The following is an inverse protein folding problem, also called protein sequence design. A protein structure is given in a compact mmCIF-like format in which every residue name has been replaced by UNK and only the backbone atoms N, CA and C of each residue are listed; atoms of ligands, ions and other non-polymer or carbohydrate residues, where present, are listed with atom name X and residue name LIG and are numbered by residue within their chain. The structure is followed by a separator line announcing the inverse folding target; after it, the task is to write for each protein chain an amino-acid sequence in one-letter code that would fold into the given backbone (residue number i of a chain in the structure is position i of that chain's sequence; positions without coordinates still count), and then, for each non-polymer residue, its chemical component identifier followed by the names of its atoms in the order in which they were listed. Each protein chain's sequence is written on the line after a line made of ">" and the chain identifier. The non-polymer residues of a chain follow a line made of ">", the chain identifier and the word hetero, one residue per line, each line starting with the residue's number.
data_IF_071657186795
#
_entry.id   IF_071657186795
#
_cell.length_a   1.000
_cell.length_b   1.000
_cell.length_c   1.000
_cell.angle_alpha   90.00
_cell.angle_beta   90.00
_cell.angle_gamma   90.00
#
_symmetry.space_group_name_H-M   'P 1'
#
loop_
_entity.id
_entity.type
_entity.pdbx_description
1 polymer ?
#
# COMPACT_ATOMS: atom_id res chain seq x y z
N UNK A 1 -26.12 -16.78 6.34
CA UNK A 1 -26.26 -17.07 4.94
C UNK A 1 -26.51 -15.99 4.07
N UNK A 2 -27.94 -15.20 5.05
CA UNK A 2 -27.78 -13.57 4.12
C UNK A 2 -26.71 -12.53 4.81
N UNK A 3 -25.44 -12.85 5.59
CA UNK A 3 -24.42 -11.82 5.78
C UNK A 3 -23.65 -11.98 4.62
N UNK A 4 -23.15 -13.35 4.16
CA UNK A 4 -22.47 -14.09 3.00
C UNK A 4 -22.73 -13.28 2.08
N UNK A 5 -24.13 -13.30 1.79
CA UNK A 5 -24.66 -13.13 0.16
C UNK A 5 -24.77 -11.69 0.09
N UNK A 6 -25.04 -11.37 1.10
CA UNK A 6 -24.95 -9.83 0.84
C UNK A 6 -23.64 -8.82 0.91
N UNK A 7 -22.38 -9.68 1.61
CA UNK A 7 -21.02 -9.59 0.85
C UNK A 7 -20.37 -9.64 -0.24
N UNK A 8 -20.79 -10.69 -0.91
CA UNK A 8 -20.98 -10.70 -2.22
C UNK A 8 -21.27 -9.60 -2.89
N UNK A 9 -22.36 -9.55 -2.92
CA UNK A 9 -23.20 -8.65 -3.76
C UNK A 9 -22.21 -7.15 -4.17
N UNK A 10 -22.18 -6.99 -2.30
CA UNK A 10 -21.20 -5.37 -2.13
C UNK A 10 -19.91 -5.48 -2.79
N UNK A 11 -19.02 -6.70 -2.70
CA UNK A 11 -17.91 -6.74 -3.22
C UNK A 11 -18.05 -6.55 -5.35
N UNK A 12 -19.18 -7.68 -5.71
CA UNK A 12 -19.63 -7.45 -7.05
C UNK A 12 -20.06 -6.10 -7.74
N UNK A 13 -20.67 -5.21 -7.11
CA UNK A 13 -21.54 -4.30 -6.97
C UNK A 13 -20.00 -2.63 -6.88
N UNK A 14 -19.67 -2.78 -6.03
CA UNK A 14 -18.63 -1.78 -5.64
C UNK A 14 -17.14 -1.88 -6.04
N UNK A 15 -16.81 -3.18 -5.82
CA UNK A 15 -14.98 -3.58 -6.11
C UNK A 15 -14.90 -4.38 -7.11
N UNK A 16 -15.39 -4.41 -8.38
CA UNK A 16 -15.33 -5.23 -9.63
C UNK A 16 -13.77 -5.25 -9.88
N UNK A 17 -13.60 -6.60 -10.07
CA UNK A 17 -11.90 -6.58 -10.40
C UNK A 17 -11.14 -6.53 -9.60
N UNK A 18 -11.37 -6.25 -8.40
CA UNK A 18 -10.46 -5.93 -7.02
C UNK A 18 -9.81 -6.90 -6.48
N UNK A 19 -10.65 -8.37 -6.81
CA UNK A 19 -10.01 -9.28 -6.03
C UNK A 19 -9.68 -10.49 -7.19
N UNK A 20 -8.02 -10.34 -6.19
CA UNK A 20 -6.43 -11.19 -7.14
C UNK A 20 -7.22 -12.84 -6.97
N UNK A 21 -7.37 -13.07 -5.80
CA UNK A 21 -7.60 -14.62 -5.19
C UNK A 21 -7.75 -14.61 -3.90
N UNK A 22 -8.47 -15.79 -3.81
CA UNK A 22 -9.18 -15.55 -2.45
C UNK A 22 -7.94 -17.81 -1.43
N UNK A 23 -7.77 -17.51 -0.32
CA UNK A 23 -6.78 -18.81 -0.19
C UNK A 23 -7.84 -19.57 1.03
N UNK A 24 -8.59 -20.10 1.02
CA UNK A 24 -9.46 -20.87 1.99
C UNK A 24 -8.03 -21.88 2.46
N UNK A 25 -7.87 -21.76 3.85
CA UNK A 25 -6.66 -22.60 4.50
C UNK A 25 -7.43 -23.32 5.23
N UNK A 26 -6.88 -24.32 5.99
CA UNK A 26 -7.24 -25.86 6.48
C UNK A 26 -8.89 -25.30 6.61
N UNK A 27 -9.48 -25.44 5.38
CA UNK A 27 -10.99 -25.63 5.65
C UNK A 27 -11.36 -26.79 5.93
N UNK A 28 -12.63 -27.26 6.82
CA UNK A 28 -12.61 -28.58 7.67
C UNK A 28 -13.69 -29.18 6.39
N UNK A 29 -13.71 -30.46 6.03
CA UNK A 29 -14.34 -31.75 5.42
C UNK A 29 -15.98 -30.54 4.83
N UNK A 30 -16.66 -30.48 6.39
CA UNK A 30 -18.01 -30.27 5.98
C UNK A 30 -18.18 -28.83 5.33
N UNK A 31 -17.09 -27.97 5.25
CA UNK A 31 -16.92 -26.72 4.14
C UNK A 31 -17.16 -26.95 2.84
N UNK A 32 -17.19 -28.16 2.29
CA UNK A 32 -17.01 -28.65 0.91
C UNK A 32 -18.80 -28.95 0.58
N UNK A 33 -19.44 -29.09 1.29
CA UNK A 33 -21.42 -28.87 1.59
C UNK A 33 -21.57 -26.96 1.38
N UNK A 34 -20.93 -26.35 1.86
CA UNK A 34 -21.20 -24.73 2.11
C UNK A 34 -20.62 -24.52 0.64
N UNK A 35 -19.26 -24.77 0.66
CA UNK A 35 -19.09 -24.16 -0.70
C UNK A 35 -19.64 -24.64 -2.01
N UNK A 36 -20.18 -25.53 -2.28
CA UNK A 36 -21.33 -25.60 -3.35
C UNK A 36 -22.92 -24.76 -3.11
N UNK A 37 -22.82 -24.22 -2.01
CA UNK A 37 -24.61 -23.53 -2.11
C UNK A 37 -23.72 -21.83 -2.53
N UNK A 38 -22.22 -21.81 -1.93
CA UNK A 38 -21.78 -19.69 -2.13
C UNK A 38 -21.30 -19.99 -3.80
N UNK A 39 -20.39 -21.17 -4.14
CA UNK A 39 -20.09 -21.13 -5.56
C UNK A 39 -21.35 -20.85 -6.68
N UNK A 40 -22.74 -21.25 -6.27
CA UNK A 40 -23.96 -20.89 -6.87
C UNK A 40 -24.40 -19.55 -7.03
N UNK A 41 -24.21 -18.97 -5.93
CA UNK A 41 -24.01 -17.31 -5.94
C UNK A 41 -22.53 -16.18 -6.40
N UNK A 42 -21.94 -16.93 -6.62
CA UNK A 42 -20.82 -16.42 -7.24
C UNK A 42 -20.44 -16.13 -9.05
N UNK A 43 -20.28 -15.18 -9.47
CA UNK A 43 -19.77 -15.21 -10.76
C UNK A 43 -18.46 -16.24 -11.38
N UNK A 44 -18.87 -16.49 -12.13
CA UNK A 44 -17.58 -18.02 -12.49
C UNK A 44 -16.17 -17.26 -12.31
N UNK A 45 -16.33 -16.01 -12.79
CA UNK A 45 -14.89 -15.00 -12.73
C UNK A 45 -14.29 -15.17 -11.36
N UNK A 46 -14.92 -14.92 -10.40
CA UNK A 46 -14.78 -14.71 -9.13
C UNK A 46 -14.64 -15.86 -8.36
N UNK A 47 -15.56 -17.38 -8.84
CA UNK A 47 -15.28 -18.29 -8.02
C UNK A 47 -13.94 -19.36 -8.71
N UNK A 48 -13.24 -18.86 -9.38
CA UNK A 48 -12.83 -19.45 -10.18
C UNK A 48 -11.11 -18.91 -8.89
N UNK A 49 -11.37 -17.97 -8.56
CA UNK A 49 -9.84 -17.20 -8.10
C UNK A 49 -9.95 -17.78 -6.43
N UNK A 50 -11.04 -18.65 -6.15
CA UNK A 50 -10.71 -19.13 -4.85
C UNK A 50 -10.23 -20.74 -4.36
N UNK A 51 -9.02 -20.33 -3.94
CA UNK A 51 -8.71 -21.83 -3.27
C UNK A 51 -8.50 -22.20 -1.96
N UNK A 52 -8.35 -23.55 -2.44
CA UNK A 52 -8.35 -24.64 -0.91
C UNK A 52 -7.13 -24.74 -0.78
N UNK A 53 -6.28 -24.54 0.35
CA UNK A 53 -5.53 -25.17 0.63
C UNK A 53 -5.05 -26.00 2.37
N UNK A 54 -4.91 -27.23 2.26
CA UNK A 54 -4.95 -28.13 3.09
C UNK A 54 -3.53 -28.19 4.05
N UNK A 55 -2.43 -27.45 3.59
CA UNK A 55 -1.59 -27.58 4.62
C UNK A 55 -0.66 -26.59 4.09
N UNK A 56 0.56 -26.35 4.86
CA UNK A 56 1.20 -24.92 4.12
C UNK A 56 2.05 -25.00 2.99
N UNK A 57 2.34 -26.35 2.60
CA UNK A 57 3.06 -26.29 1.51
C UNK A 57 2.43 -26.02 0.40
N UNK A 58 0.43 -26.62 -0.06
CA UNK A 58 -0.25 -25.65 -0.80
C UNK A 58 -0.79 -24.20 -1.07
N UNK A 59 -0.46 -23.96 0.42
CA UNK A 59 -0.53 -22.24 0.71
C UNK A 59 0.62 -21.68 0.00
N UNK A 60 2.43 -22.39 0.49
CA UNK A 60 3.40 -21.94 0.08
C UNK A 60 3.36 -21.67 -1.75
N UNK A 61 2.49 -22.09 -2.62
CA UNK A 61 2.36 -21.67 -3.85
C UNK A 61 2.40 -20.26 -4.33
N UNK A 62 1.22 -19.92 -3.15
CA UNK A 62 0.80 -18.35 -3.38
C UNK A 62 1.76 -17.75 -2.74
N UNK A 63 2.43 -17.83 -1.14
CA UNK A 63 2.52 -16.94 -0.47
C UNK A 63 4.01 -17.83 -0.13
N UNK A 64 5.38 -17.04 -0.19
CA UNK A 64 6.48 -16.96 0.43
C UNK A 64 6.22 -17.86 1.35
N UNK A 65 6.42 -19.70 1.96
CA UNK A 65 6.67 -19.50 3.69
C UNK A 65 7.11 -18.76 4.40
N UNK A 66 8.63 -17.94 4.14
CA UNK A 66 8.82 -16.80 4.79
C UNK A 66 8.04 -15.77 5.26
N UNK A 67 6.73 -15.47 4.64
CA UNK A 67 5.63 -14.26 5.16
C UNK A 67 4.55 -15.32 5.42
N UNK A 68 4.64 -16.90 5.99
CA UNK A 68 3.54 -16.88 6.47
C UNK A 68 3.76 -17.39 7.80
N UNK A 69 2.95 -17.20 8.54
CA UNK A 69 3.14 -16.81 10.17
C UNK A 69 3.19 -18.12 10.42
N UNK A 70 4.37 -18.72 11.91
CA UNK A 70 4.18 -19.47 13.06
C UNK A 70 3.01 -20.58 12.87
N UNK A 71 2.05 -19.78 12.82
CA UNK A 71 0.85 -20.09 13.73
C UNK A 71 -0.11 -21.11 12.25
N UNK A 72 0.51 -20.83 11.60
CA UNK A 72 -0.21 -20.91 10.26
C UNK A 72 1.08 -22.57 9.60
N UNK A 73 1.58 -22.74 9.98
CA UNK A 73 3.20 -23.65 9.86
C UNK A 73 3.91 -22.83 9.02
N UNK A 74 4.26 -22.19 9.01
CA UNK A 74 5.37 -21.03 8.20
C UNK A 74 6.79 -20.83 9.05
N UNK A 75 7.58 -20.11 8.47
CA UNK A 75 8.78 -19.59 9.15
C UNK A 75 8.71 -18.20 9.71
N UNK A 76 7.73 -17.43 9.41
CA UNK A 76 7.13 -15.99 9.77
C UNK A 76 7.05 -15.98 11.45
N UNK A 77 8.15 -15.17 12.03
CA UNK A 77 7.86 -15.39 13.47
C UNK A 77 7.77 -13.86 13.78
N UNK A 78 7.06 -13.23 13.24
CA UNK A 78 6.34 -11.91 13.39
C UNK A 78 5.25 -11.84 14.62
N UNK A 79 5.94 -10.54 15.31
CA UNK A 79 4.89 -9.93 16.77
C UNK A 79 4.44 -8.52 16.30
N UNK A 80 3.45 -8.02 16.77
CA UNK A 80 3.09 -6.82 16.75
C UNK A 80 4.32 -6.03 17.70
N UNK A 81 4.70 -4.73 17.14
CA UNK A 81 5.46 -4.08 18.40
C UNK A 81 5.11 -2.69 17.93
N UNK A 82 4.59 -1.91 19.12
CA UNK A 82 4.34 -0.68 18.87
C UNK A 82 5.60 0.31 19.02
N UNK A 83 5.91 0.86 17.84
CA UNK A 83 7.35 1.83 18.09
C UNK A 83 7.24 2.89 18.69
N UNK A 84 6.86 3.49 19.92
CA UNK A 84 6.44 4.96 20.27
C UNK A 84 7.25 6.19 19.86
N UNK A 85 6.58 7.14 19.49
CA UNK A 85 7.50 8.38 19.03
C UNK A 85 8.64 8.94 19.59
N UNK A 86 9.70 9.92 19.00
CA UNK A 86 10.92 9.85 19.82
C UNK A 86 10.80 11.32 20.06
N UNK A 87 11.42 11.57 20.95
CA UNK A 87 11.30 13.68 21.20
C UNK A 87 12.09 13.85 20.14
N UNK A 88 11.38 15.18 19.33
CA UNK A 88 12.15 16.04 18.60
C UNK A 88 11.64 15.27 17.08
N UNK A 89 11.28 13.75 16.93
CA UNK A 89 10.74 13.72 15.19
C UNK A 89 10.58 14.32 14.27
N UNK A 90 9.69 15.42 15.35
CA UNK A 90 8.87 16.49 14.19
C UNK A 90 9.55 17.92 14.26
N UNK A 91 10.90 17.70 14.94
CA UNK A 91 10.97 19.61 15.27
C UNK A 91 10.76 20.11 14.21
N UNK A 92 11.03 19.76 12.64
CA UNK A 92 11.39 20.17 11.18
C UNK A 92 10.05 20.80 10.99
N UNK A 93 8.96 20.55 11.51
CA UNK A 93 7.70 21.46 11.68
C UNK A 93 7.55 22.84 12.33
N UNK A 94 8.79 22.98 12.77
CA UNK A 94 8.82 24.18 13.73
C UNK A 94 9.28 25.14 12.63
N UNK A 95 10.37 24.43 11.84
CA UNK A 95 10.53 25.95 10.55
C UNK A 95 9.49 26.05 9.51
N UNK A 96 8.97 26.88 9.74
CA UNK A 96 7.87 27.80 9.04
C UNK A 96 8.58 27.89 7.97
N UNK A 97 9.60 28.80 7.97
CA UNK A 97 10.22 29.16 6.69
C UNK A 97 10.85 28.92 5.66
N UNK A 98 11.41 27.73 6.34
CA UNK A 98 11.82 26.79 5.09
C UNK A 98 11.05 25.94 4.41
N UNK A 99 9.82 25.39 5.08
CA UNK A 99 8.18 25.06 4.59
C UNK A 99 7.91 25.70 3.29
N UNK A 100 7.62 27.34 4.07
CA UNK A 100 6.92 28.03 3.23
C UNK A 100 7.70 28.31 2.08
N UNK A 101 8.77 28.78 1.95
CA UNK A 101 9.43 28.22 0.86
C UNK A 101 10.01 27.17 -0.32
N UNK A 102 9.68 26.19 0.31
CA UNK A 102 9.51 24.82 -0.29
C UNK A 102 8.40 24.89 -1.32
N UNK A 103 7.36 25.19 -0.26
CA UNK A 103 5.53 25.40 -0.80
C UNK A 103 5.36 26.24 -1.67
N UNK A 104 6.12 27.33 -1.85
CA UNK A 104 6.54 28.12 -3.32
C UNK A 104 6.29 27.76 -4.24
N UNK A 105 7.94 27.40 -3.97
CA UNK A 105 8.45 26.36 -5.27
C UNK A 105 7.62 25.15 -5.54
N UNK A 106 6.68 24.21 -4.77
CA UNK A 106 5.92 23.97 -5.02
C UNK A 106 4.75 24.22 -5.92
N UNK A 107 3.88 24.99 -5.33
CA UNK A 107 3.26 25.90 -6.09
C UNK A 107 3.42 26.49 -7.41
N UNK A 108 4.52 26.69 -8.03
CA UNK A 108 5.13 27.07 -9.11
C UNK A 108 5.31 25.81 -10.24
N UNK A 109 6.07 24.50 -9.46
CA UNK A 109 5.79 23.70 -10.15
C UNK A 109 4.85 23.09 -10.80
N UNK A 110 3.61 23.27 -9.65
CA UNK A 110 1.87 22.83 -9.96
C UNK A 110 1.53 23.66 -11.13
N UNK A 111 1.79 24.83 -11.49
CA UNK A 111 1.59 25.59 -11.88
C UNK A 111 1.83 25.45 -13.72
N UNK A 112 3.44 24.97 -13.70
CA UNK A 112 4.18 24.79 -14.61
C UNK A 112 2.91 23.27 -15.16
N UNK A 113 3.20 22.21 -14.27
CA UNK A 113 2.70 21.24 -14.81
C UNK A 113 1.29 21.23 -14.90
N UNK A 114 0.25 22.08 -14.33
CA UNK A 114 -1.50 22.27 -14.98
C UNK A 114 -1.53 22.98 -16.12
N UNK A 115 -0.52 23.92 -16.95
CA UNK A 115 -0.50 24.90 -17.99
C UNK A 115 -0.07 23.88 -18.98
N UNK A 116 1.39 22.88 -18.85
CA UNK A 116 1.20 21.90 -19.38
C UNK A 116 0.24 20.70 -19.94
N UNK A 117 -0.46 19.99 -19.31
CA UNK A 117 -1.13 19.47 -18.87
C UNK A 117 -2.33 19.83 -20.04
N UNK A 118 -2.93 21.09 -19.78
CA UNK A 118 -4.03 21.85 -20.39
C UNK A 118 -3.45 21.86 -21.62
N UNK A 119 -2.29 22.54 -22.35
CA UNK A 119 -2.05 22.38 -23.57
C UNK A 119 -2.03 21.04 -24.03
N UNK A 120 -1.63 20.09 -23.72
CA UNK A 120 -1.19 18.74 -24.36
C UNK A 120 -2.77 18.29 -24.58
N UNK A 121 -3.71 18.37 -23.87
CA UNK A 121 -5.42 18.05 -23.30
C UNK A 121 -5.95 19.05 -24.83
N UNK A 122 -5.54 19.97 -24.89
CA UNK A 122 -5.96 20.40 -26.17
C UNK A 122 -5.46 20.10 -27.50
N UNK A 123 -4.17 19.75 -27.73
CA UNK A 123 -3.37 19.58 -28.81
C UNK A 123 -2.56 20.68 -28.77
N UNK A 124 -1.99 21.47 -28.22
CA UNK A 124 -1.41 22.56 -28.17
C UNK A 124 -0.23 22.15 -28.36
N UNK A 125 0.43 21.21 -27.63
CA UNK A 125 1.67 20.50 -27.55
C UNK A 125 1.37 18.64 -27.36
N UNK A 126 2.43 18.03 -27.70
CA UNK A 126 2.71 16.90 -27.22
C UNK A 126 2.81 16.57 -25.49
N UNK A 127 2.90 17.33 -24.30
CA UNK A 127 2.94 16.67 -23.63
C UNK A 127 4.49 16.43 -22.71
N UNK A 128 5.47 16.76 -23.59
CA UNK A 128 6.61 16.38 -23.94
C UNK A 128 7.63 16.78 -22.29
N UNK A 129 6.57 17.73 -21.51
CA UNK A 129 7.64 17.92 -20.37
C UNK A 129 6.77 17.38 -18.88
N UNK A 130 5.67 16.82 -19.32
CA UNK A 130 4.74 16.13 -18.31
C UNK A 130 5.73 15.44 -16.97
N UNK A 131 5.85 14.61 -18.29
CA UNK A 131 6.80 13.62 -17.14
C UNK A 131 8.20 14.11 -16.57
N UNK A 132 8.49 14.93 -17.04
CA UNK A 132 10.10 15.99 -15.96
C UNK A 132 9.16 16.73 -15.00
N UNK A 133 8.36 17.52 -15.25
CA UNK A 133 7.40 18.25 -14.25
C UNK A 133 6.88 17.00 -13.08
N UNK A 134 6.57 16.04 -13.52
CA UNK A 134 5.72 14.99 -12.53
C UNK A 134 7.32 14.67 -11.80
N UNK A 135 8.06 14.31 -12.30
CA UNK A 135 9.22 13.83 -11.14
C UNK A 135 9.63 14.64 -10.44
N UNK A 136 9.73 16.20 -10.77
CA UNK A 136 9.66 17.52 -10.00
C UNK A 136 9.29 17.56 -8.76
N UNK A 137 7.35 17.30 -9.23
CA UNK A 137 6.68 17.72 -7.85
C UNK A 137 6.88 16.47 -7.18
N UNK A 138 7.10 15.27 -7.50
CA UNK A 138 7.79 14.00 -6.46
C UNK A 138 8.92 14.16 -5.96
N UNK A 139 9.78 14.91 -6.04
CA UNK A 139 11.12 15.21 -5.57
C UNK A 139 10.59 16.30 -4.86
N UNK A 140 10.73 17.48 -4.72
CA UNK A 140 9.56 18.25 -4.20
C UNK A 140 8.64 18.16 -2.75
N UNK A 141 8.21 16.97 -3.34
CA UNK A 141 6.92 16.71 -2.26
C UNK A 141 8.13 16.22 -0.71
N UNK A 142 9.01 14.81 -1.13
CA UNK A 142 9.67 14.51 -0.18
C UNK A 142 10.60 15.40 0.54
N UNK A 143 11.33 16.64 -0.29
CA UNK A 143 11.52 16.96 0.60
C UNK A 143 10.72 18.64 1.63
N UNK A 144 9.41 18.81 1.29
CA UNK A 144 8.40 18.90 1.90
C UNK A 144 7.58 18.51 3.09
N UNK A 145 7.77 17.24 3.06
CA UNK A 145 6.99 15.79 3.97
C UNK A 145 7.92 15.97 5.49
N UNK A 146 8.86 16.60 5.64
CA UNK A 146 9.22 16.62 6.97
C UNK A 146 8.91 17.66 7.59
N UNK A 147 8.49 19.04 6.74
CA UNK A 147 7.83 20.21 7.60
C UNK A 147 6.59 20.06 7.26
N UNK A 148 5.50 19.05 6.70
CA UNK A 148 3.87 19.09 6.37
C UNK A 148 3.38 18.01 7.66
N UNK A 149 4.46 16.80 7.40
CA UNK A 149 3.56 15.23 8.26
C UNK A 149 4.33 15.03 9.47
N UNK A 150 4.01 14.92 9.89
CA UNK A 150 4.31 13.72 11.27
C UNK A 150 4.61 12.45 10.92
N UNK A 151 5.69 12.42 11.69
CA UNK A 151 6.63 10.93 11.44
C UNK A 151 5.37 10.07 12.24
N UNK A 152 4.93 8.89 11.20
CA UNK A 152 4.02 7.52 11.55
C UNK A 152 5.19 6.32 12.16
N UNK A 153 4.31 5.05 12.77
CA UNK A 153 4.52 4.02 13.38
C UNK A 153 5.62 3.48 11.90
N UNK A 154 4.94 3.91 10.40
CA UNK A 154 5.47 3.35 9.36
C UNK A 154 6.93 3.70 8.88
N UNK A 155 7.11 4.89 9.59
CA UNK A 155 8.31 6.14 8.77
C UNK A 155 9.70 5.06 10.59
N UNK A 156 9.34 5.23 11.40
CA UNK A 156 9.91 4.48 12.48
C UNK A 156 10.17 3.15 12.47
N UNK A 157 9.43 2.14 11.67
CA UNK A 157 9.53 0.80 11.20
C UNK A 157 9.95 0.66 10.39
N UNK A 158 10.70 1.52 9.08
CA UNK A 158 11.33 1.84 7.76
C UNK A 158 10.66 1.23 6.87
N UNK A 159 8.94 1.21 6.97
CA UNK A 159 8.29 0.98 6.02
C UNK A 159 8.67 1.96 4.80
N UNK A 160 8.15 3.12 5.37
CA UNK A 160 8.27 4.73 4.40
C UNK A 160 9.93 4.90 4.96
N UNK A 161 10.58 4.82 4.09
CA UNK A 161 12.01 5.46 3.78
C UNK A 161 11.81 7.12 3.35
N UNK A 162 13.31 7.02 3.41
CA UNK A 162 13.70 8.54 2.92
C UNK A 162 12.88 8.38 1.19
N UNK A 163 12.63 10.10 1.26
CA UNK A 163 12.09 10.24 -0.58
C UNK A 163 10.65 9.49 -0.76
N UNK A 164 10.15 8.91 0.24
CA UNK A 164 9.29 8.00 -0.25
C UNK A 164 9.47 6.30 -1.11
N UNK A 165 10.83 5.83 -0.29
CA UNK A 165 10.50 4.53 -0.95
C UNK A 165 10.27 3.76 0.16
N UNK A 166 9.40 2.85 -0.36
CA UNK A 166 8.73 2.05 0.23
C UNK A 166 9.30 0.59 0.58
N UNK A 167 9.62 0.00 1.82
CA UNK A 167 10.17 -1.42 1.66
C UNK A 167 9.08 -1.89 2.77
N UNK A 168 8.23 -2.70 1.71
CA UNK A 168 7.36 -3.83 2.76
C UNK A 168 7.39 -4.56 4.36
N UNK A 169 8.59 -4.72 3.83
CA UNK A 169 9.27 -5.93 4.53
C UNK A 169 11.05 -5.68 5.20
N UNK A 170 10.89 -4.45 5.89
CA UNK A 170 11.83 -3.92 5.68
C UNK A 170 12.95 -5.08 7.50
N UNK A 171 14.33 -4.71 6.81
CA UNK A 171 14.82 -6.07 7.85
C UNK A 171 15.11 -5.40 8.95
N UNK A 172 15.27 -5.78 10.43
CA UNK A 172 15.81 -4.92 11.52
C UNK A 172 17.90 -4.26 11.47
N UNK A 173 18.11 -4.44 10.12
CA UNK A 173 19.41 -4.06 9.89
C UNK A 173 19.41 -2.54 9.30
N UNK A 174 17.61 -2.77 8.78
CA UNK A 174 17.52 -1.84 7.77
C UNK A 174 17.52 -0.28 8.21
N UNK A 175 17.25 -0.18 9.65
CA UNK A 175 16.66 0.96 10.13
C UNK A 175 18.12 1.79 11.04
N UNK A 176 18.32 2.37 10.41
CA UNK A 176 19.90 3.28 10.33
C UNK A 176 18.93 4.76 11.08
N UNK A 177 20.18 5.67 12.06
CA UNK A 177 19.86 6.53 12.38
C UNK A 177 19.11 7.59 11.06
N UNK A 178 20.43 7.15 10.28
CA UNK A 178 20.18 8.58 8.88
C UNK A 178 18.41 8.46 8.11
N UNK A 179 17.99 7.48 8.96
CA UNK A 179 16.73 7.31 8.09
C UNK A 179 15.73 8.21 9.33
N UNK A 180 16.38 8.71 10.40
CA UNK A 180 14.90 9.22 11.13
C UNK A 180 15.71 10.80 11.07
N UNK A 181 16.61 11.27 10.51
CA UNK A 181 17.02 12.79 10.37
C UNK A 181 16.46 13.02 9.53
#
# INVERSE_FOLDING_TARGET
>A
YTPVKFMIKCFEANYPESLGSVLVYKAPWVFQGIWKIIRGWLDPVVASKINFCSNVEELSAFIPKSQISKELGGDEAWEYHYVEPRDGENDKMKDTATRDRIEAERKELVQKYQTETVQWAKGENKGEQRSALRQQLLQNYWQLDPYVRARTLYDRIGIIGHDGKMDFYPSAASTSSADLD
#
